data_IF_706836702965
#
_entry.id   IF_706836702965
#
_cell.length_a   1.000
_cell.length_b   1.000
_cell.length_c   1.000
_cell.angle_alpha   90.00
_cell.angle_beta   90.00
_cell.angle_gamma   90.00
#
_symmetry.space_group_name_H-M   'P 1'
#
loop_
_entity.id
_entity.type
_entity.pdbx_description
1 polymer ?
#
# COMPACT_ATOMS: atom_id res chain seq x y z
N UNK A 1 -0.32 25.05 -12.32
CA UNK A 1 -1.11 24.98 -11.23
C UNK A 1 -0.50 25.87 -9.69
N UNK A 2 -0.62 26.31 -9.28
CA UNK A 2 -0.64 27.06 -7.95
C UNK A 2 -1.19 25.81 -6.74
N UNK A 3 -0.42 25.04 -6.12
CA UNK A 3 -0.63 23.99 -4.93
C UNK A 3 -1.72 24.95 -3.95
N UNK A 4 -2.43 24.09 -3.13
CA UNK A 4 -3.39 24.80 -2.29
C UNK A 4 -3.02 25.70 -1.26
N UNK A 5 -1.70 24.88 -0.89
CA UNK A 5 -0.26 25.25 0.50
C UNK A 5 -0.07 26.76 -0.24
N UNK A 6 0.62 27.12 -1.43
CA UNK A 6 0.82 28.41 -2.28
C UNK A 6 -0.51 29.16 -2.30
N UNK A 7 -1.40 29.05 -2.80
CA UNK A 7 -2.45 29.92 -2.29
C UNK A 7 -2.91 30.46 -0.33
N UNK A 8 -2.74 29.20 0.40
CA UNK A 8 -3.25 30.12 1.75
C UNK A 8 -1.49 30.73 2.26
N UNK A 9 -0.42 30.65 1.47
CA UNK A 9 0.54 31.43 2.03
C UNK A 9 0.39 32.92 1.23
N UNK A 10 0.18 32.66 -0.03
CA UNK A 10 -0.34 34.05 -0.73
C UNK A 10 -0.98 35.05 -0.01
N UNK A 11 -2.24 34.20 0.19
CA UNK A 11 -3.50 35.08 1.03
C UNK A 11 -2.81 35.61 2.25
N UNK A 12 -2.46 34.68 2.91
CA UNK A 12 -1.62 35.59 4.33
C UNK A 12 -0.88 36.79 4.12
N UNK A 13 -0.15 37.04 2.98
CA UNK A 13 1.08 37.32 2.56
C UNK A 13 -0.54 38.87 2.35
N UNK A 14 -1.40 38.44 1.69
CA UNK A 14 -2.33 39.91 1.04
C UNK A 14 -2.93 40.43 2.64
N UNK A 15 -3.02 39.25 3.16
CA UNK A 15 -3.79 40.18 4.58
C UNK A 15 -2.95 40.83 5.41
N UNK A 16 -1.55 40.56 5.86
CA UNK A 16 -0.60 41.03 6.09
C UNK A 16 -0.57 42.50 5.52
N UNK A 17 -0.74 42.42 3.80
CA UNK A 17 -0.78 43.80 3.42
C UNK A 17 -1.66 44.56 3.63
N UNK A 18 -2.75 43.87 4.12
CA UNK A 18 -4.25 45.17 4.10
C UNK A 18 -4.25 45.28 5.69
N UNK A 19 -3.53 44.41 6.93
CA UNK A 19 -3.27 44.89 8.29
C UNK A 19 -2.38 46.19 8.18
N UNK A 20 -1.25 46.44 7.56
CA UNK A 20 -0.56 47.72 7.47
C UNK A 20 -1.08 48.76 6.76
N UNK A 21 -2.55 48.82 5.80
CA UNK A 21 -2.97 49.66 5.04
C UNK A 21 -3.63 49.91 5.87
N UNK A 22 -4.62 48.96 6.99
CA UNK A 22 -5.48 49.74 7.99
C UNK A 22 -4.69 50.27 8.93
N UNK A 23 -3.76 49.98 9.68
CA UNK A 23 -3.16 50.77 10.63
C UNK A 23 -2.65 51.92 10.67
N UNK A 24 -2.66 52.28 9.21
CA UNK A 24 -2.26 53.87 8.72
C UNK A 24 -3.79 54.19 8.79
N UNK A 25 -5.11 54.16 8.43
CA UNK A 25 -6.25 54.43 8.92
C UNK A 25 -7.38 54.48 9.69
N UNK A 26 -6.56 54.31 10.93
CA UNK A 26 -6.81 54.20 12.04
C UNK A 26 -8.53 53.18 12.29
N UNK A 27 -8.22 52.85 11.56
CA UNK A 27 -10.27 52.27 11.23
C UNK A 27 -10.33 50.49 12.18
N UNK A 28 -10.28 50.92 13.39
CA UNK A 28 -10.57 49.48 14.36
C UNK A 28 -11.48 48.47 13.62
N UNK A 29 -12.75 48.65 13.26
CA UNK A 29 -13.58 47.27 12.68
C UNK A 29 -12.73 46.99 11.47
N UNK A 30 -12.27 47.82 10.78
CA UNK A 30 -11.72 46.82 9.84
C UNK A 30 -10.19 46.21 10.08
N UNK A 31 -9.65 46.62 11.41
CA UNK A 31 -8.18 45.83 11.87
C UNK A 31 -8.90 44.53 12.36
N UNK A 32 -10.30 44.49 13.24
CA UNK A 32 -10.79 43.84 13.71
C UNK A 32 -11.17 42.51 12.37
N UNK A 33 -11.76 42.72 11.80
CA UNK A 33 -12.11 41.61 10.94
C UNK A 33 -10.74 41.16 9.93
N UNK A 34 -9.80 42.14 9.65
CA UNK A 34 -8.70 41.37 9.07
C UNK A 34 -8.02 40.62 9.94
N UNK A 35 -8.02 40.56 11.83
CA UNK A 35 -7.36 40.16 12.62
C UNK A 35 -8.37 38.57 12.65
N UNK A 36 -9.67 38.68 12.61
CA UNK A 36 -10.74 36.86 12.81
C UNK A 36 -10.49 36.91 11.39
N UNK A 37 -10.18 37.31 10.17
CA UNK A 37 -9.71 36.61 8.52
C UNK A 37 -8.22 36.30 8.83
N UNK A 38 -7.54 36.66 9.56
CA UNK A 38 -6.15 35.96 9.28
C UNK A 38 -5.89 34.68 10.20
N UNK A 39 -6.82 34.84 11.43
CA UNK A 39 -6.79 33.91 12.88
C UNK A 39 -7.74 32.41 11.54
N UNK A 40 -8.67 32.72 10.94
CA UNK A 40 -9.28 31.88 9.83
C UNK A 40 -8.31 31.09 8.98
N UNK A 41 -7.91 32.05 8.25
CA UNK A 41 -7.03 31.00 7.11
C UNK A 41 -5.80 30.63 7.63
N UNK A 42 -5.33 30.94 9.13
CA UNK A 42 -3.98 30.19 9.70
C UNK A 42 -4.92 28.92 10.35
N UNK A 43 -6.06 28.83 10.72
CA UNK A 43 -6.38 27.60 11.53
C UNK A 43 -6.65 26.60 9.81
N UNK A 44 -7.30 27.12 8.88
CA UNK A 44 -7.03 26.42 7.20
C UNK A 44 -5.96 26.19 7.18
N UNK A 45 -4.98 26.70 7.37
CA UNK A 45 -3.21 26.55 7.16
C UNK A 45 -2.87 25.29 7.67
N UNK A 46 -3.19 25.08 8.99
CA UNK A 46 -2.95 23.96 10.03
C UNK A 46 -3.85 22.59 9.52
N UNK A 47 -5.18 22.80 9.36
CA UNK A 47 -6.10 21.49 8.65
C UNK A 47 -5.36 21.17 6.95
N UNK A 48 -4.86 21.66 6.70
CA UNK A 48 -4.59 21.82 4.95
C UNK A 48 -2.95 20.90 5.15
N UNK A 49 -2.32 20.91 6.31
CA UNK A 49 -0.72 20.17 7.10
C UNK A 49 -1.57 19.06 7.63
N UNK A 50 -2.21 18.82 8.02
CA UNK A 50 -2.74 17.60 8.63
C UNK A 50 -3.42 16.53 7.61
N UNK A 51 -4.19 17.39 6.49
CA UNK A 51 -4.23 16.54 5.56
C UNK A 51 -3.46 16.13 5.09
N UNK A 52 -2.67 17.19 4.24
CA UNK A 52 -1.55 16.46 3.79
C UNK A 52 -0.56 15.19 4.07
N UNK A 53 -0.10 15.50 5.31
CA UNK A 53 -0.03 14.13 6.48
C UNK A 53 -0.30 13.02 6.44
N UNK A 54 -1.71 12.83 6.29
CA UNK A 54 -3.04 11.80 6.09
C UNK A 54 -2.81 11.38 5.32
N UNK A 55 -2.68 11.93 4.01
CA UNK A 55 -2.74 11.42 2.35
C UNK A 55 -1.34 10.87 2.54
N UNK A 56 0.10 11.32 2.97
CA UNK A 56 0.92 10.74 2.63
C UNK A 56 1.20 9.71 3.65
N UNK A 57 0.72 9.46 4.49
CA UNK A 57 0.62 8.12 5.18
C UNK A 57 -0.01 7.19 4.33
N UNK A 58 -1.45 7.55 4.04
CA UNK A 58 -2.50 6.85 3.47
C UNK A 58 -1.86 5.98 2.19
N UNK A 59 -0.73 6.96 1.09
CA UNK A 59 -0.32 6.75 -0.08
C UNK A 59 0.83 5.48 0.24
N UNK A 60 1.46 5.95 1.06
CA UNK A 60 2.48 4.63 1.66
C UNK A 60 1.63 3.71 1.94
N UNK A 61 0.78 3.63 2.88
CA UNK A 61 -0.46 2.38 3.41
C UNK A 61 -0.63 1.74 1.78
N UNK A 62 -1.15 2.27 0.70
CA UNK A 62 -1.44 1.66 0.12
C UNK A 62 -0.24 1.12 -0.96
N UNK A 63 0.61 1.89 -0.93
CA UNK A 63 2.00 0.96 -2.01
C UNK A 63 2.56 -0.13 -1.19
N UNK A 64 2.39 0.16 0.17
CA UNK A 64 2.45 -1.32 1.15
C UNK A 64 1.72 -2.54 0.71
N UNK A 65 0.19 -2.08 0.64
CA UNK A 65 -0.50 -2.87 0.44
C UNK A 65 -0.74 -3.57 -1.04
N UNK A 66 0.06 -2.95 -2.18
CA UNK A 66 0.01 -2.60 -3.20
C UNK A 66 1.10 -4.57 -3.91
N UNK A 67 1.96 -4.00 -2.79
CA UNK A 67 3.44 -4.36 -3.14
C UNK A 67 3.26 -5.91 -2.53
N UNK A 68 2.53 -5.88 -0.77
CA UNK A 68 2.21 -7.27 -0.47
C UNK A 68 1.27 -8.04 -1.72
N UNK A 69 0.65 -7.37 -2.28
CA UNK A 69 -0.39 -7.71 -3.19
C UNK A 69 -0.10 -8.30 -4.73
N UNK A 70 0.92 -7.28 -4.67
CA UNK A 70 1.72 -8.21 -6.40
C UNK A 70 2.38 -9.53 -6.24
N UNK A 71 2.38 -9.89 -4.56
CA UNK A 71 3.26 -10.81 -4.19
C UNK A 71 2.48 -12.55 -4.06
N UNK A 72 1.04 -11.67 -4.29
CA UNK A 72 -0.10 -13.20 -4.55
C UNK A 72 -0.48 -13.49 -5.90
N UNK A 73 0.82 -14.57 -6.35
CA UNK A 73 0.20 -15.55 -7.47
C UNK A 73 -0.97 -16.30 -7.45
N UNK A 74 -1.18 -16.39 -8.56
CA UNK A 74 -2.69 -17.20 -8.33
C UNK A 74 -2.70 -18.29 -8.01
N UNK A 75 -2.50 -18.58 -6.90
CA UNK A 75 -2.34 -19.57 -6.01
C UNK A 75 -3.43 -21.24 -5.94
N UNK A 76 -3.47 -21.36 -6.75
CA UNK A 76 -4.75 -22.84 -6.83
C UNK A 76 -4.13 -23.51 -5.95
N UNK A 77 -4.84 -24.03 -4.88
CA UNK A 77 -4.85 -25.56 -4.10
C UNK A 77 -5.11 -26.70 -4.70
N UNK A 78 -4.09 -27.36 -4.87
CA UNK A 78 -4.92 -28.79 -5.90
C UNK A 78 -3.84 -30.28 -5.14
N UNK A 79 -4.56 -30.84 -5.11
CA UNK A 79 -3.86 -32.56 -4.64
C UNK A 79 -3.36 -32.10 -3.72
N UNK A 80 -3.85 -31.41 -2.44
CA UNK A 80 -2.93 -31.31 -1.27
C UNK A 80 -1.66 -29.91 -1.26
N UNK A 81 -1.20 -29.44 -2.57
CA UNK A 81 -0.18 -28.53 -2.58
C UNK A 81 -1.03 -27.51 -3.20
N UNK A 82 0.02 -26.07 -3.25
CA UNK A 82 -0.01 -24.76 -3.99
C UNK A 82 0.46 -24.98 -5.15
N UNK A 83 -0.45 -24.50 -5.89
CA UNK A 83 0.50 -23.94 -7.95
C UNK A 83 0.20 -22.69 -8.08
N UNK A 84 1.56 -22.20 -8.99
CA UNK A 84 1.41 -21.21 -9.35
C UNK A 84 0.82 -21.25 -10.97
N UNK A 85 0.13 -20.22 -11.69
CA UNK A 85 0.30 -20.23 -12.80
C UNK A 85 1.42 -19.83 -13.66
N UNK A 86 1.85 -20.97 -14.75
CA UNK A 86 3.34 -20.35 -15.06
C UNK A 86 4.75 -20.66 -14.24
N UNK A 87 4.33 -21.86 -13.03
CA UNK A 87 5.29 -22.10 -12.26
C UNK A 87 5.09 -23.69 -12.37
N UNK A 88 6.23 -24.57 -12.88
CA UNK A 88 6.88 -26.04 -13.03
C UNK A 88 6.30 -26.82 -11.62
N UNK A 89 6.41 -25.86 -10.51
CA UNK A 89 7.06 -26.34 -9.07
C UNK A 89 6.12 -26.41 -8.15
N UNK A 90 5.48 -27.54 -7.35
CA UNK A 90 4.52 -27.20 -6.50
C UNK A 90 4.96 -26.43 -5.27
N UNK A 91 4.34 -25.84 -4.51
CA UNK A 91 4.73 -24.96 -3.26
C UNK A 91 3.71 -25.53 -1.47
N UNK A 92 4.99 -25.41 -1.03
CA UNK A 92 3.83 -26.12 0.45
C UNK A 92 2.92 -25.59 1.14
N UNK A 93 2.09 -25.81 1.27
CA UNK A 93 0.74 -25.31 1.72
C UNK A 93 1.06 -25.39 3.46
N UNK A 94 1.91 -25.52 4.65
CA UNK A 94 1.81 -25.22 5.51
C UNK A 94 2.34 -24.39 5.68
N UNK A 95 3.37 -23.82 4.86
CA UNK A 95 4.07 -22.47 5.19
C UNK A 95 3.63 -21.61 4.39
N UNK A 96 2.92 -22.01 3.47
CA UNK A 96 2.14 -20.55 2.56
C UNK A 96 0.85 -20.44 3.77
N UNK A 97 0.22 -21.41 4.12
CA UNK A 97 -0.95 -20.81 4.73
C UNK A 97 -0.34 -20.50 6.03
N UNK A 98 0.61 -20.48 7.12
CA UNK A 98 1.13 -20.26 7.90
C UNK A 98 1.78 -18.94 8.38
N UNK A 99 2.66 -18.93 7.46
CA UNK A 99 3.69 -17.73 7.29
C UNK A 99 4.08 -17.27 5.89
N UNK A 100 2.67 -16.95 5.06
CA UNK A 100 3.14 -16.53 3.88
C UNK A 100 4.03 -16.94 3.15
N UNK A 101 4.75 -18.21 3.73
CA UNK A 101 6.15 -18.23 3.18
C UNK A 101 6.16 -19.49 2.16
N UNK A 102 6.76 -18.41 0.83
CA UNK A 102 6.29 -19.39 -0.45
C UNK A 102 7.94 -20.07 -0.51
N UNK A 103 7.41 -21.65 -0.37
CA UNK A 103 8.31 -22.79 -0.25
C UNK A 103 8.36 -23.93 -1.20
N UNK A 104 9.43 -24.25 -2.46
CA UNK A 104 9.11 -25.20 -3.40
C UNK A 104 9.02 -26.72 -2.32
N UNK A 105 8.54 -27.54 -2.76
CA UNK A 105 8.63 -28.99 -2.39
C UNK A 105 9.76 -29.66 -3.13
N UNK A 106 10.69 -30.16 -2.54
CA UNK A 106 11.85 -30.99 -3.00
C UNK A 106 11.01 -32.40 -3.73
N UNK A 107 11.35 -32.56 -5.44
CA UNK A 107 10.63 -34.02 -5.82
C UNK A 107 11.83 -34.99 -5.39
N UNK A 108 11.10 -35.89 -5.75
CA UNK A 108 12.22 -37.53 -5.78
C UNK A 108 11.18 -38.15 -6.23
N UNK A 109 11.39 -38.56 -7.48
CA UNK A 109 10.59 -39.33 -8.89
C UNK A 109 10.85 -41.05 -8.14
N UNK A 110 10.04 -41.41 -7.85
CA UNK A 110 9.69 -42.87 -7.58
C UNK A 110 8.73 -43.77 -8.25
N UNK A 111 9.11 -44.96 -8.41
CA UNK A 111 8.12 -46.03 -9.42
C UNK A 111 6.74 -46.10 -9.48
N UNK A 112 6.53 -45.82 -8.37
CA UNK A 112 5.12 -45.57 -7.66
C UNK A 112 4.18 -44.00 -7.98
N UNK A 113 5.30 -43.08 -8.25
CA UNK A 113 5.02 -41.64 -8.37
C UNK A 113 5.98 -41.17 -7.77
N UNK A 114 5.34 -39.39 -8.11
CA UNK A 114 6.42 -38.36 -6.53
C UNK A 114 6.23 -38.01 -5.34
N UNK A 115 7.15 -38.06 -4.96
CA UNK A 115 7.36 -37.97 -3.37
C UNK A 115 7.65 -36.03 -3.34
N UNK A 116 6.95 -35.24 -2.83
CA UNK A 116 6.93 -34.19 -2.62
C UNK A 116 7.03 -34.06 -1.25
N UNK A 117 8.66 -33.08 -0.54
CA UNK A 117 8.54 -33.15 0.39
C UNK A 117 9.23 -31.45 1.07
N UNK A 118 8.74 -30.39 2.12
CA UNK A 118 8.75 -29.73 1.99
C UNK A 118 10.34 -29.37 3.06
N UNK A 119 11.23 -28.91 2.81
CA UNK A 119 12.33 -28.86 3.35
C UNK A 119 12.27 -28.16 4.77
N UNK A 120 11.75 -27.25 5.16
CA UNK A 120 11.19 -26.78 5.88
C UNK A 120 10.65 -27.13 7.54
N UNK A 121 8.87 -27.68 6.71
CA UNK A 121 8.11 -27.81 7.68
C UNK A 121 7.93 -29.75 7.85
N UNK A 122 8.64 -30.30 6.61
CA UNK A 122 8.45 -31.40 6.83
C UNK A 122 7.03 -32.20 5.94
N UNK A 123 6.32 -31.47 5.60
CA UNK A 123 5.09 -31.79 4.75
C UNK A 123 5.08 -32.40 3.52
N UNK A 124 4.80 -33.63 3.73
CA UNK A 124 5.03 -34.45 2.42
C UNK A 124 4.07 -35.15 1.84
N UNK A 125 3.98 -35.12 0.44
CA UNK A 125 2.59 -35.87 -0.42
C UNK A 125 3.33 -36.49 -1.52
N UNK A 126 2.22 -37.51 -1.72
CA UNK A 126 2.98 -38.33 -2.95
C UNK A 126 1.94 -37.91 -4.18
N UNK A 127 2.49 -36.99 -5.01
CA UNK A 127 1.73 -36.84 -6.38
C UNK A 127 2.02 -38.01 -7.11
N UNK A 128 0.94 -37.69 -7.83
CA UNK A 128 1.08 -38.72 -9.24
C UNK A 128 1.99 -38.38 -10.78
N UNK A 129 2.69 -39.10 -11.36
CA UNK A 129 3.23 -38.70 -12.67
C UNK A 129 2.49 -37.76 -13.40
N UNK A 130 1.12 -37.44 -13.70
CA UNK A 130 0.55 -36.96 -14.34
C UNK A 130 0.68 -35.15 -14.38
N UNK A 131 1.50 -35.15 -13.40
CA UNK A 131 1.34 -33.36 -12.78
C UNK A 131 2.84 -32.70 -13.00
N UNK A 132 2.51 -31.19 -13.16
CA UNK A 132 1.58 -30.64 -13.44
C UNK A 132 0.37 -30.98 -14.40
N UNK A 133 -0.92 -30.60 -14.91
CA UNK A 133 -1.69 -30.70 -15.60
C UNK A 133 -1.23 -29.89 -17.05
N UNK A 134 -1.35 -30.21 -17.73
CA UNK A 134 -0.94 -30.00 -19.11
C UNK A 134 -1.48 -28.74 -19.62
N UNK A 135 -3.37 -28.52 -19.32
CA UNK A 135 -3.50 -27.32 -19.32
C UNK A 135 -3.07 -26.10 -18.31
N UNK A 136 -2.37 -26.10 -17.70
CA UNK A 136 -1.79 -24.97 -16.92
C UNK A 136 -0.20 -24.82 -17.58
N UNK A 137 -0.24 -25.15 -18.63
CA UNK A 137 1.38 -24.77 -19.37
C UNK A 137 1.70 -24.34 -20.30
N UNK A 138 -0.30 -23.54 -21.02
CA UNK A 138 -0.01 -22.01 -22.35
C UNK A 138 -0.37 -21.03 -21.04
#
# INVERSE_FOLDING_TARGET
MPTLREIIASSLELIKKLEGVAGEVDNAELIDGLASLREQVQRLREEVLDLSEKDLELRKRVETLESSLVMKPDLVRHKGVYWIKGDSEPWCPVCWDKDQTALHLNRTDLMAGRLCACPQCGYNVNLDNTYPPREWSE
#
